data_IF_713639092764
#
_entry.id   IF_713639092764
#
_cell.length_a   1.000
_cell.length_b   1.000
_cell.length_c   1.000
_cell.angle_alpha   90.00
_cell.angle_beta   90.00
_cell.angle_gamma   90.00
#
_symmetry.space_group_name_H-M   'P 1'
#
loop_
_entity.id
_entity.type
_entity.pdbx_description
1 polymer ?
#
# COMPACT_ATOMS: atom_id res chain seq x y z
N UNK A 1 -5.00 -21.01 -9.72
CA UNK A 1 -6.06 -19.22 -10.20
C UNK A 1 -5.88 -18.56 -9.48
N UNK A 2 -5.99 -17.92 -9.81
CA UNK A 2 -6.16 -16.43 -9.28
C UNK A 2 -7.92 -16.21 -9.29
N UNK A 3 -8.61 -16.55 -8.13
CA UNK A 3 -9.88 -16.66 -8.11
C UNK A 3 -10.70 -15.45 -8.56
N UNK A 4 -10.02 -14.59 -8.36
CA UNK A 4 -10.31 -12.38 -8.68
C UNK A 4 -10.75 -12.67 -10.13
N UNK A 5 -10.45 -13.81 -10.97
CA UNK A 5 -11.18 -14.12 -12.70
C UNK A 5 -11.98 -14.85 -13.17
N UNK A 6 -12.31 -15.68 -11.70
CA UNK A 6 -13.15 -17.16 -12.12
C UNK A 6 -14.42 -17.02 -11.34
N UNK A 7 -15.16 -15.81 -10.45
CA UNK A 7 -15.86 -15.36 -9.32
C UNK A 7 -16.21 -14.12 -9.19
N UNK A 8 -16.45 -13.08 -10.19
CA UNK A 8 -16.68 -12.07 -9.94
C UNK A 8 -17.80 -11.34 -9.00
N UNK A 9 -17.37 -10.61 -7.93
CA UNK A 9 -18.08 -10.81 -7.00
C UNK A 9 -17.89 -11.10 -5.67
N UNK A 10 -17.01 -12.44 -5.72
CA UNK A 10 -16.94 -13.18 -4.34
C UNK A 10 -14.70 -13.03 -4.22
N UNK A 11 -14.23 -12.12 -4.99
CA UNK A 11 -12.57 -11.77 -3.96
C UNK A 11 -13.03 -10.53 -3.82
N UNK A 12 -12.43 -10.47 -2.77
CA UNK A 12 -12.59 -9.02 -2.24
C UNK A 12 -10.78 -8.59 -1.89
N UNK A 13 -10.61 -7.63 -2.27
CA UNK A 13 -9.32 -7.07 -2.36
C UNK A 13 -9.54 -5.32 -1.75
N UNK A 14 -8.53 -4.73 -1.65
CA UNK A 14 -7.94 -3.09 -1.95
C UNK A 14 -9.19 -2.63 -0.54
N UNK A 15 -9.69 -3.95 0.17
CA UNK A 15 -10.55 -2.78 1.20
C UNK A 15 -9.92 -2.18 2.45
N UNK A 16 -8.45 -2.39 2.83
CA UNK A 16 -7.81 -1.83 3.68
C UNK A 16 -8.38 -0.21 3.92
N UNK A 17 -8.28 0.39 2.60
CA UNK A 17 -8.57 1.96 2.67
C UNK A 17 -10.04 1.93 3.43
N UNK A 18 -10.89 1.03 3.22
CA UNK A 18 -12.27 1.53 4.04
C UNK A 18 -12.55 1.09 5.07
N UNK A 19 -11.52 0.26 6.02
CA UNK A 19 -11.52 0.27 7.64
C UNK A 19 -12.31 1.15 7.96
N UNK A 20 -13.08 1.27 8.94
CA UNK A 20 -13.49 2.02 10.02
C UNK A 20 -14.21 3.84 9.43
N UNK A 21 -14.82 3.15 8.13
CA UNK A 21 -15.52 4.18 7.51
C UNK A 21 -16.91 3.85 7.84
N UNK A 22 -17.53 5.35 7.26
CA UNK A 22 -18.87 5.52 7.35
C UNK A 22 -19.32 5.12 5.90
N UNK A 23 -20.53 4.75 5.52
CA UNK A 23 -20.98 4.95 3.87
C UNK A 23 -21.24 5.92 3.02
N UNK A 24 -21.32 6.66 4.21
CA UNK A 24 -21.78 8.30 3.28
C UNK A 24 -19.94 8.99 3.03
N UNK A 25 -19.37 8.26 3.46
CA UNK A 25 -17.83 8.59 3.10
C UNK A 25 -17.20 8.73 1.70
N UNK A 26 -16.53 9.92 1.58
CA UNK A 26 -16.45 10.31 -0.11
C UNK A 26 -15.36 9.37 -0.44
N UNK A 27 -14.29 8.56 0.30
CA UNK A 27 -13.74 7.49 0.27
C UNK A 27 -14.31 5.95 -0.28
N UNK A 28 -15.73 5.76 0.30
CA UNK A 28 -16.18 4.83 0.19
C UNK A 28 -16.83 4.88 -1.11
N UNK A 29 -17.68 6.15 -1.51
CA UNK A 29 -17.78 6.81 -2.67
C UNK A 29 -17.63 6.45 -4.12
N UNK A 30 -16.65 6.92 -4.11
CA UNK A 30 -15.41 6.23 -5.11
C UNK A 30 -14.77 5.27 -5.03
N UNK A 31 -14.66 4.62 -4.18
CA UNK A 31 -14.28 3.05 -4.40
C UNK A 31 -15.62 2.02 -4.81
N UNK A 32 -16.82 2.67 -4.62
CA UNK A 32 -17.81 1.42 -4.58
C UNK A 32 -17.74 1.82 -6.48
N UNK A 33 -16.99 2.87 -6.95
CA UNK A 33 -16.82 3.23 -8.49
C UNK A 33 -15.76 2.01 -9.01
N UNK A 34 -15.01 1.38 -8.43
CA UNK A 34 -13.81 1.09 -8.61
C UNK A 34 -14.09 -0.84 -8.48
N UNK A 35 -14.59 -1.16 -7.40
CA UNK A 35 -14.27 -2.31 -6.91
C UNK A 35 -15.54 -3.58 -7.18
N UNK A 36 -15.24 -4.70 -7.89
CA UNK A 36 -16.08 -5.38 -8.17
C UNK A 36 -17.14 -6.28 -7.27
N UNK A 37 -16.92 -6.28 -5.81
CA UNK A 37 -17.88 -6.58 -4.94
C UNK A 37 -19.10 -5.46 -4.60
N UNK A 38 -20.20 -6.13 -3.60
CA UNK A 38 -21.03 -4.67 -3.29
C UNK A 38 -20.58 -4.51 -1.82
N UNK A 39 -20.67 -2.91 -1.97
CA UNK A 39 -20.70 -2.74 -0.19
C UNK A 39 -21.95 -2.35 -0.10
N UNK A 40 -21.94 -2.24 0.99
CA UNK A 40 -23.63 -2.04 2.16
C UNK A 40 -23.42 -1.25 3.12
N UNK A 41 -24.45 -0.83 4.06
CA UNK A 41 -24.18 -0.17 5.21
C UNK A 41 -24.87 -0.79 6.40
N UNK A 42 -24.04 -0.86 7.15
CA UNK A 42 -24.81 -1.53 8.45
C UNK A 42 -24.26 -0.40 9.77
N UNK A 43 -24.94 0.21 10.35
CA UNK A 43 -25.17 1.07 11.22
C UNK A 43 -24.77 2.30 11.45
N UNK A 44 -24.82 2.53 9.66
CA UNK A 44 -23.76 3.52 9.53
C UNK A 44 -22.42 3.31 8.75
N UNK A 45 -21.89 2.15 9.02
CA UNK A 45 -20.63 1.75 8.39
C UNK A 45 -20.87 0.99 7.12
N UNK A 46 -19.26 1.31 6.88
CA UNK A 46 -19.74 0.45 4.82
C UNK A 46 -19.21 -0.94 5.88
N UNK A 47 -19.74 -1.67 4.57
CA UNK A 47 -19.74 -3.63 5.12
C UNK A 47 -19.62 -3.90 3.59
N UNK A 48 -18.81 -5.05 3.47
CA UNK A 48 -19.15 -5.87 2.10
C UNK A 48 -19.82 -7.07 2.06
N UNK A 49 -20.98 -7.31 0.72
CA UNK A 49 -21.64 -8.19 0.92
C UNK A 49 -20.78 -9.26 -0.13
N UNK A 50 -20.97 -10.54 0.17
CA UNK A 50 -20.52 -11.36 -0.58
C UNK A 50 -21.47 -12.57 -0.65
N UNK A 51 -21.78 -13.09 -2.06
CA UNK A 51 -22.68 -14.21 -2.12
C UNK A 51 -21.49 -15.53 -1.86
N UNK A 52 -22.31 -16.27 -0.99
CA UNK A 52 -21.04 -17.38 -0.55
C UNK A 52 -22.60 -19.07 -0.80
N UNK A 53 -21.31 -19.92 -1.12
CA UNK A 53 -22.64 -21.31 -1.20
C UNK A 53 -22.55 -21.42 -2.43
N UNK A 54 -22.78 -22.59 -3.51
CA UNK A 54 -24.01 -22.61 -4.39
C UNK A 54 -25.29 -22.41 -3.91
N UNK A 55 -25.56 -22.27 -3.46
CA UNK A 55 -27.53 -21.25 -3.34
C UNK A 55 -27.46 -20.45 -3.11
N UNK A 56 -26.66 -19.64 -2.85
CA UNK A 56 -26.31 -18.15 -3.46
C UNK A 56 -26.51 -17.60 -1.93
N UNK A 57 -26.50 -17.96 -0.89
CA UNK A 57 -26.43 -16.99 -0.18
C UNK A 57 -25.50 -16.26 0.23
N UNK A 58 -26.57 -14.80 0.83
CA UNK A 58 -25.73 -13.46 0.88
C UNK A 58 -25.44 -13.35 2.31
N UNK A 59 -24.16 -13.17 2.36
CA UNK A 59 -23.53 -13.21 3.86
C UNK A 59 -22.93 -11.10 3.64
N UNK A 60 -22.91 -10.45 4.66
CA UNK A 60 -22.55 -9.59 5.33
C UNK A 60 -21.65 -9.52 6.18
N UNK A 61 -20.39 -9.04 5.86
CA UNK A 61 -18.85 -8.19 6.40
C UNK A 61 -18.75 -7.17 6.53
N UNK A 62 -18.40 -6.81 8.40
CA UNK A 62 -17.50 -6.44 8.83
C UNK A 62 -16.09 -6.28 7.69
N UNK A 63 -15.58 -4.86 7.76
CA UNK A 63 -14.33 -4.74 7.36
C UNK A 63 -12.98 -5.46 8.00
N UNK A 64 -13.51 -5.22 9.58
CA UNK A 64 -12.62 -5.73 10.52
C UNK A 64 -12.77 -6.97 10.35
N UNK A 65 -13.76 -7.89 10.58
CA UNK A 65 -13.96 -9.10 10.47
C UNK A 65 -13.47 -9.73 8.85
N UNK A 66 -13.31 -9.33 7.82
CA UNK A 66 -13.14 -9.14 6.47
C UNK A 66 -10.99 -9.38 7.21
N UNK A 67 -10.56 -8.32 7.54
CA UNK A 67 -9.19 -8.36 7.89
C UNK A 67 -9.20 -9.84 9.10
N UNK A 68 -9.34 -10.06 9.87
CA UNK A 68 -9.44 -10.90 10.65
C UNK A 68 -9.75 -12.15 9.99
N UNK A 69 -10.38 -12.73 8.76
CA UNK A 69 -10.73 -13.51 8.04
C UNK A 69 -8.80 -13.89 7.28
N UNK A 70 -8.18 -12.45 6.89
CA UNK A 70 -7.40 -12.43 6.22
C UNK A 70 -6.04 -12.85 6.93
N UNK A 71 -5.88 -12.44 8.77
CA UNK A 71 -5.20 -12.63 9.68
C UNK A 71 -5.16 -14.24 9.87
N UNK A 72 -6.08 -14.59 10.41
CA UNK A 72 -6.42 -16.49 10.06
C UNK A 72 -5.90 -17.13 9.16
N UNK A 73 -6.25 -16.77 8.35
CA UNK A 73 -5.29 -17.38 6.83
C UNK A 73 -4.05 -17.08 6.99
N UNK A 74 -3.31 -15.86 7.02
CA UNK A 74 -1.95 -15.96 7.24
C UNK A 74 -1.29 -16.60 8.45
N UNK A 75 -2.06 -16.81 9.32
CA UNK A 75 -1.77 -17.53 10.62
C UNK A 75 -1.22 -18.84 10.34
N UNK A 76 -2.83 -19.44 9.67
CA UNK A 76 -2.54 -21.04 9.07
C UNK A 76 -1.22 -21.11 8.33
N UNK A 77 -1.02 -20.75 7.19
CA UNK A 77 -0.06 -20.55 6.26
C UNK A 77 1.67 -20.63 7.21
N UNK A 78 1.34 -19.46 8.17
CA UNK A 78 2.36 -19.31 8.88
C UNK A 78 2.76 -20.70 9.86
N UNK A 79 2.03 -21.52 10.59
CA UNK A 79 2.01 -22.74 11.56
C UNK A 79 2.47 -23.76 10.58
N UNK A 80 1.38 -23.65 9.40
CA UNK A 80 2.08 -24.53 8.27
C UNK A 80 3.55 -24.74 8.17
N UNK A 81 3.95 -23.63 7.29
CA UNK A 81 5.86 -23.43 7.52
C UNK A 81 6.42 -23.54 7.99
N UNK A 82 5.94 -23.53 9.69
CA UNK A 82 6.95 -23.38 10.70
C UNK A 82 6.83 -24.95 11.43
N UNK A 83 5.96 -25.83 11.19
CA UNK A 83 5.38 -26.51 12.20
C UNK A 83 4.93 -26.73 13.39
N UNK A 84 4.63 -25.59 13.70
CA UNK A 84 4.50 -25.06 15.45
C UNK A 84 3.01 -24.35 15.16
N UNK A 85 2.06 -24.25 16.75
CA UNK A 85 1.55 -23.13 17.03
C UNK A 85 1.68 -21.89 16.82
N UNK A 86 1.11 -21.20 16.44
CA UNK A 86 1.86 -19.64 16.59
C UNK A 86 1.03 -18.45 17.65
N UNK A 87 1.27 -18.66 18.52
CA UNK A 87 0.41 -17.95 20.06
C UNK A 87 0.39 -16.32 20.02
N UNK A 88 1.70 -15.40 18.59
CA UNK A 88 1.54 -14.19 19.14
C UNK A 88 1.88 -13.89 17.85
N UNK A 89 1.22 -12.24 17.56
CA UNK A 89 1.05 -11.93 16.26
C UNK A 89 1.56 -10.12 16.28
N UNK A 90 2.48 -9.46 15.46
CA UNK A 90 2.79 -7.84 15.13
C UNK A 90 2.22 -7.77 13.88
N UNK A 91 1.10 -7.25 13.47
CA UNK A 91 0.43 -6.23 12.70
C UNK A 91 0.82 -4.96 12.35
N UNK A 92 1.59 -4.73 11.24
CA UNK A 92 1.60 -3.87 10.57
C UNK A 92 0.54 -2.58 9.91
N UNK A 93 -0.18 -1.71 10.38
CA UNK A 93 -1.34 -1.13 9.22
C UNK A 93 -1.02 0.14 9.32
N UNK A 94 -1.76 0.80 7.62
CA UNK A 94 -1.44 1.95 7.56
C UNK A 94 -1.82 3.31 8.48
N UNK A 95 -0.67 4.27 8.70
CA UNK A 95 -0.72 5.26 9.74
C UNK A 95 -2.32 6.05 9.94
N UNK A 96 -2.97 6.31 8.55
CA UNK A 96 -4.41 6.77 8.49
C UNK A 96 -5.52 5.92 9.13
N UNK A 97 -5.33 4.96 9.32
CA UNK A 97 -6.38 3.68 10.14
C UNK A 97 -6.03 4.35 11.19
N UNK A 98 -7.48 5.05 12.15
CA UNK A 98 -7.27 5.67 13.14
C UNK A 98 -7.47 4.61 14.11
N UNK A 99 -7.45 4.84 15.91
CA UNK A 99 -6.86 4.62 16.73
C UNK A 99 -7.97 3.43 16.81
N UNK A 100 -9.09 3.88 16.81
CA UNK A 100 -10.29 2.99 16.87
C UNK A 100 -10.37 1.37 15.98
N UNK A 101 -10.14 1.75 15.00
CA UNK A 101 -9.75 0.72 14.19
C UNK A 101 -8.92 0.01 14.54
N UNK A 102 -7.77 0.44 15.11
CA UNK A 102 -6.60 -0.34 15.40
C UNK A 102 -7.46 -1.18 17.25
N UNK A 103 -7.92 -0.48 17.70
CA UNK A 103 -8.70 -1.05 18.86
C UNK A 103 -9.40 -2.17 18.63
N UNK A 104 -10.40 -2.06 17.62
CA UNK A 104 -10.95 -3.10 16.88
C UNK A 104 -10.53 -4.18 16.67
N UNK A 105 -9.31 -4.29 15.51
CA UNK A 105 -8.64 -5.26 14.89
C UNK A 105 -8.06 -5.62 15.93
N UNK A 106 -7.18 -5.72 17.07
CA UNK A 106 -6.35 -5.66 18.28
C UNK A 106 -7.53 -6.64 18.86
N UNK A 107 -8.71 -6.38 19.17
CA UNK A 107 -9.79 -6.81 20.12
C UNK A 107 -9.33 -8.26 19.12
N UNK A 108 -10.00 -8.21 18.04
CA UNK A 108 -10.36 -8.93 16.81
C UNK A 108 -9.63 -10.50 16.90
N UNK A 109 -8.06 -9.98 17.00
CA UNK A 109 -6.61 -10.78 17.20
C UNK A 109 -6.40 -11.60 18.56
N UNK A 110 -7.44 -10.62 19.66
CA UNK A 110 -6.91 -11.21 20.66
C UNK A 110 -8.08 -12.44 20.70
N UNK A 111 -9.36 -11.98 20.78
CA UNK A 111 -10.46 -12.83 21.01
C UNK A 111 -11.04 -13.43 20.10
N UNK A 112 -11.24 -12.88 18.86
CA UNK A 112 -12.13 -13.69 17.55
C UNK A 112 -10.49 -15.12 17.27
N UNK A 113 -9.71 -14.33 17.24
CA UNK A 113 -8.56 -15.80 16.63
C UNK A 113 -7.48 -15.91 17.45
N UNK A 114 -7.90 -16.12 18.96
CA UNK A 114 -6.99 -16.23 20.24
C UNK A 114 -5.88 -16.33 19.93
N UNK A 115 -5.24 -15.18 19.68
CA UNK A 115 -3.49 -14.88 19.69
C UNK A 115 -3.00 -13.92 20.82
N UNK A 116 -2.37 -14.38 22.22
CA UNK A 116 -1.99 -14.52 23.13
C UNK A 116 -1.51 -13.03 23.64
N UNK A 117 -1.20 -12.44 22.76
CA UNK A 117 -0.13 -11.64 22.67
C UNK A 117 -0.13 -10.69 20.47
N UNK A 118 -1.16 -9.90 20.66
CA UNK A 118 -1.48 -9.10 19.13
C UNK A 118 -1.03 -7.77 19.73
N UNK A 119 0.09 -7.29 18.73
CA UNK A 119 -0.04 -5.94 18.62
C UNK A 119 0.08 -5.30 17.24
N UNK A 120 -0.76 -4.26 17.30
CA UNK A 120 -0.77 -3.21 15.42
C UNK A 120 0.83 -2.27 15.65
N UNK A 121 0.72 -2.42 14.62
CA UNK A 121 1.98 -1.84 14.77
C UNK A 121 2.07 -0.35 13.82
N UNK A 122 1.87 1.11 13.29
CA UNK A 122 2.55 2.06 12.10
C UNK A 122 3.35 1.21 10.95
N UNK A 123 2.58 0.45 9.94
CA UNK A 123 3.82 0.27 9.09
C UNK A 123 4.55 1.31 8.63
N UNK A 124 4.39 2.42 9.13
CA UNK A 124 5.61 3.18 8.72
C UNK A 124 6.78 3.65 9.79
N UNK A 125 6.64 3.20 11.04
CA UNK A 125 7.55 3.01 11.67
C UNK A 125 7.81 1.70 12.17
N UNK A 126 7.20 0.55 11.66
CA UNK A 126 7.50 -0.85 11.12
C UNK A 126 8.70 -0.25 9.83
N UNK A 127 8.49 0.17 8.33
CA UNK A 127 9.71 0.13 7.90
C UNK A 127 10.77 0.79 7.79
N UNK A 128 10.61 1.75 9.42
CA UNK A 128 11.89 2.55 9.12
C UNK A 128 12.82 1.57 10.55
N UNK A 129 11.85 1.17 11.12
CA UNK A 129 12.61 -0.19 11.96
C UNK A 129 14.16 -1.46 10.96
N UNK A 130 13.21 -1.34 9.74
CA UNK A 130 14.02 -2.02 9.31
C UNK A 130 15.49 -1.73 8.60
N UNK A 131 15.82 -0.26 8.92
CA UNK A 131 16.71 0.23 8.78
C UNK A 131 17.47 1.09 10.28
N UNK A 132 16.85 0.03 11.04
CA UNK A 132 16.92 0.38 12.97
C UNK A 132 17.09 1.90 13.89
N UNK A 133 16.27 2.32 12.53
CA UNK A 133 15.70 3.72 13.28
C UNK A 133 15.49 3.63 15.08
N UNK A 134 14.54 2.82 15.01
CA UNK A 134 14.54 2.11 16.58
C UNK A 134 15.68 1.94 17.53
N UNK A 135 16.47 2.61 17.28
CA UNK A 135 18.06 2.16 17.97
C UNK A 135 18.71 3.17 18.22
N UNK A 136 20.25 3.28 18.88
CA UNK A 136 20.70 4.55 18.86
C UNK A 136 21.21 5.16 17.35
N UNK A 137 21.22 4.31 16.44
CA UNK A 137 21.13 5.15 15.51
C UNK A 137 20.48 5.76 14.33
N UNK A 138 19.25 5.23 15.19
CA UNK A 138 18.10 6.77 14.48
C UNK A 138 18.08 7.89 15.54
N UNK A 139 18.35 7.54 16.68
CA UNK A 139 18.38 8.46 18.02
C UNK A 139 18.65 9.88 17.34
N UNK A 140 17.38 10.90 17.91
CA UNK A 140 18.05 12.50 17.43
C UNK A 140 17.40 12.59 15.95
N UNK A 141 16.95 11.57 14.95
CA UNK A 141 16.89 11.79 13.80
C UNK A 141 15.53 12.15 13.55
N UNK A 142 15.55 13.22 12.53
CA UNK A 142 14.50 12.85 11.37
C UNK A 142 14.12 12.64 10.57
N UNK A 143 13.29 11.19 10.53
CA UNK A 143 13.00 10.12 9.31
C UNK A 143 12.04 10.52 8.63
N UNK A 144 11.93 10.78 7.19
CA UNK A 144 11.05 10.81 6.34
C UNK A 144 10.87 9.52 5.77
N UNK A 145 9.82 9.02 5.77
CA UNK A 145 9.01 7.81 5.06
C UNK A 145 8.18 7.82 4.10
N UNK A 146 8.56 7.91 3.03
CA UNK A 146 7.72 7.85 1.67
C UNK A 146 7.24 6.83 1.06
N UNK A 147 6.35 6.42 1.35
CA UNK A 147 5.39 5.10 0.58
C UNK A 147 4.84 5.55 -0.61
N UNK A 148 4.87 4.46 -1.48
CA UNK A 148 4.05 4.27 -2.82
C UNK A 148 3.98 3.13 -3.56
N UNK A 149 2.78 2.35 -2.81
CA UNK A 149 2.12 1.11 -2.92
C UNK A 149 1.43 1.10 -3.97
N UNK A 150 0.92 -0.25 -3.99
CA UNK A 150 0.20 -0.65 -4.74
C UNK A 150 -1.84 0.32 -5.17
N UNK A 151 -1.46 0.83 -4.07
CA UNK A 151 -2.90 1.94 -4.33
C UNK A 151 -3.23 2.77 -3.85
N UNK A 152 -2.55 2.99 -2.57
CA UNK A 152 -2.02 4.24 -1.63
C UNK A 152 -0.56 4.78 -1.68
N UNK A 153 -0.62 6.36 -1.98
CA UNK A 153 0.67 6.87 -1.41
C UNK A 153 1.00 7.64 -0.45
N UNK A 154 1.95 7.56 0.76
CA UNK A 154 1.87 8.34 2.02
C UNK A 154 3.08 8.80 2.09
N UNK A 155 3.46 10.24 2.49
CA UNK A 155 4.59 10.57 3.31
C UNK A 155 4.49 10.65 4.37
N UNK A 156 5.23 9.96 5.56
CA UNK A 156 5.13 10.49 6.90
C UNK A 156 6.54 10.86 7.58
N UNK A 157 6.64 12.15 8.31
CA UNK A 157 8.36 12.61 9.05
C UNK A 157 7.77 11.93 10.48
N UNK A 158 8.96 10.85 11.05
CA UNK A 158 9.31 10.96 12.54
C UNK A 158 10.10 11.37 12.93
N UNK A 159 10.17 11.56 13.90
CA UNK A 159 11.66 12.18 14.57
C UNK A 159 11.77 10.75 16.00
N UNK A 160 12.72 10.10 15.94
CA UNK A 160 13.24 8.94 16.64
C UNK A 160 13.65 9.33 17.70
N UNK A 161 13.67 9.59 19.26
CA UNK A 161 14.20 9.94 20.35
C UNK A 161 14.06 8.69 21.08
N UNK A 162 15.32 8.18 21.82
CA UNK A 162 15.37 7.26 22.59
C UNK A 162 14.54 5.44 22.43
N UNK A 163 14.64 5.43 20.71
CA UNK A 163 14.19 3.81 20.11
C UNK A 163 12.17 4.94 19.68
N UNK A 164 11.69 5.68 20.38
CA UNK A 164 10.34 5.91 20.31
C UNK A 164 10.13 6.79 19.06
N UNK A 165 9.19 6.71 17.92
CA UNK A 165 8.95 7.29 16.70
C UNK A 165 7.70 8.64 17.27
N UNK A 166 8.03 9.82 16.97
CA UNK A 166 7.69 10.74 17.72
C UNK A 166 7.51 11.62 16.23
N UNK A 167 5.93 11.14 15.86
CA UNK A 167 4.80 11.39 14.86
C UNK A 167 5.24 13.51 14.33
N UNK A 168 5.52 13.61 12.95
CA UNK A 168 5.93 15.57 13.30
C UNK A 168 4.89 15.65 12.09
N UNK A 169 4.46 14.91 11.05
CA UNK A 169 3.79 15.50 9.96
C UNK A 169 3.27 14.02 8.85
N UNK A 170 2.30 13.86 8.48
CA UNK A 170 1.48 12.96 7.40
C UNK A 170 0.98 13.45 6.46
N UNK A 171 0.98 13.03 5.55
CA UNK A 171 0.03 13.15 4.07
C UNK A 171 0.06 11.90 3.61
N UNK A 172 -1.31 11.43 2.81
CA UNK A 172 -1.57 10.43 2.50
C UNK A 172 -2.81 10.57 1.33
N UNK A 173 -2.60 10.28 0.39
CA UNK A 173 -3.53 9.90 -1.08
C UNK A 173 -3.33 8.45 -1.23
N UNK A 174 -4.97 7.98 -0.98
CA UNK A 174 -5.84 6.96 -0.44
C UNK A 174 -6.06 6.80 -2.07
N UNK A 175 -5.85 7.71 -3.68
CA UNK A 175 -6.15 6.65 -4.83
C UNK A 175 -5.48 7.37 -5.63
N UNK A 176 -3.76 6.72 -5.16
CA UNK A 176 -2.47 7.12 -5.91
C UNK A 176 -1.96 6.01 -5.52
N UNK A 177 -1.31 5.13 -6.49
CA UNK A 177 -0.63 4.05 -6.49
C UNK A 177 0.02 3.39 -8.01
N UNK A 178 -0.03 2.06 -7.24
CA UNK A 178 0.79 1.27 -8.93
C UNK A 178 -0.34 0.68 -9.33
N UNK A 179 -1.86 0.75 -9.34
CA UNK A 179 -2.80 0.51 -10.03
C UNK A 179 -3.40 1.91 -10.92
N UNK A 180 -3.07 2.72 -10.12
CA UNK A 180 -3.45 4.05 -11.27
C UNK A 180 -2.42 4.23 -12.38
N UNK A 181 -1.05 3.51 -11.97
CA UNK A 181 0.04 3.74 -13.26
C UNK A 181 -0.08 2.79 -14.27
N UNK A 182 -0.90 1.24 -13.50
CA UNK A 182 -1.00 0.49 -14.63
C UNK A 182 -2.33 0.84 -15.49
N UNK A 183 -3.32 1.46 -14.88
CA UNK A 183 -4.36 2.23 -15.36
C UNK A 183 -3.88 2.74 -16.56
N UNK A 184 -2.99 4.05 -16.43
CA UNK A 184 -2.06 5.01 -17.89
C UNK A 184 -2.04 3.76 -18.80
N UNK A 185 -1.23 2.67 -18.44
CA UNK A 185 -0.85 2.37 -19.74
C UNK A 185 -1.71 1.00 -20.28
N UNK A 186 -3.10 0.91 -19.46
CA UNK A 186 -4.31 -0.15 -19.94
C UNK A 186 -4.84 1.06 -20.76
N UNK A 187 -5.24 1.93 -20.52
CA UNK A 187 -5.23 2.68 -21.26
C UNK A 187 -4.82 3.26 -22.74
N UNK A 188 -3.62 3.53 -22.59
CA UNK A 188 -2.74 3.51 -23.38
C UNK A 188 -2.81 1.98 -24.79
N UNK A 189 -2.50 0.97 -23.87
CA UNK A 189 -2.55 0.03 -25.06
C UNK A 189 -4.24 -0.41 -25.55
N UNK A 190 -4.97 -0.01 -24.73
CA UNK A 190 -6.25 -0.42 -25.51
C UNK A 190 -6.41 0.91 -26.89
N UNK A 191 -5.95 1.88 -26.63
CA UNK A 191 -6.39 2.92 -27.41
C UNK A 191 -5.43 2.18 -28.97
N UNK A 192 -4.44 1.86 -28.62
CA UNK A 192 -3.51 1.18 -29.49
C UNK A 192 -4.12 -0.14 -30.17
N UNK A 193 -4.41 -0.67 -29.47
CA UNK A 193 -5.60 -2.20 -29.72
C UNK A 193 -6.50 -1.67 -30.91
N UNK A 194 -7.02 -0.47 -30.01
CA UNK A 194 -8.30 -0.06 -31.01
C UNK A 194 -7.81 0.36 -32.81
N UNK A 195 -7.08 0.98 -32.52
CA UNK A 195 -6.24 1.54 -33.72
C UNK A 195 -5.86 0.86 -34.33
N UNK A 196 -5.29 -0.29 -34.00
CA UNK A 196 -4.07 -1.33 -35.19
C UNK A 196 -5.05 -2.17 -35.43
N UNK A 197 -5.86 -3.03 -34.54
CA UNK A 197 -7.24 -4.08 -35.05
C UNK A 197 -8.51 -3.75 -35.19
N UNK A 198 -8.51 -2.08 -34.99
CA UNK A 198 -10.56 -2.07 -35.05
C UNK A 198 -11.41 -2.58 -34.09
N UNK A 199 -10.25 -3.18 -33.20
CA UNK A 199 -11.25 -3.75 -31.75
C UNK A 199 -11.12 -3.17 -30.68
N UNK A 200 -12.57 -3.05 -30.25
CA UNK A 200 -12.61 -2.31 -28.52
C UNK A 200 -12.10 -3.00 -27.90
N UNK A 201 -11.07 -3.45 -27.22
CA UNK A 201 -10.88 -4.63 -25.89
C UNK A 201 -11.91 -4.21 -24.80
N UNK A 202 -12.00 -3.17 -24.50
CA UNK A 202 -12.85 -2.65 -23.46
C UNK A 202 -14.41 -3.04 -23.44
N UNK A 203 -14.76 -3.76 -23.93
CA UNK A 203 -16.28 -4.35 -24.25
C UNK A 203 -16.24 -6.16 -23.81
N UNK A 204 -14.63 -6.24 -24.28
CA UNK A 204 -14.54 -7.59 -23.85
C UNK A 204 -14.12 -7.91 -22.20
N UNK A 205 -14.92 -8.34 -21.49
CA UNK A 205 -14.28 -7.76 -19.71
C UNK A 205 -13.14 -8.81 -19.74
N UNK A 206 -13.13 -10.23 -20.10
CA UNK A 206 -11.88 -11.35 -19.99
C UNK A 206 -10.76 -10.76 -20.44
N UNK A 207 -10.32 -10.33 -22.06
CA UNK A 207 -9.61 -9.71 -22.41
C UNK A 207 -9.08 -8.23 -21.81
N UNK A 208 -9.88 -7.33 -21.28
CA UNK A 208 -9.53 -6.56 -20.73
C UNK A 208 -8.74 -6.93 -19.19
N UNK A 209 -9.05 -7.79 -18.25
CA UNK A 209 -8.29 -8.32 -17.06
C UNK A 209 -7.13 -8.75 -18.24
N UNK A 210 -6.85 -9.90 -19.09
CA UNK A 210 -6.09 -10.31 -19.01
C UNK A 210 -4.32 -9.42 -19.66
N UNK A 211 -5.18 -7.98 -20.53
CA UNK A 211 -4.63 -6.83 -20.66
C UNK A 211 -4.06 -5.68 -19.67
N UNK A 212 -4.89 -5.94 -18.40
CA UNK A 212 -4.56 -5.04 -17.07
C UNK A 212 -2.80 -5.94 -16.42
N UNK A 213 -3.59 -7.68 -16.52
CA UNK A 213 -2.25 -8.05 -16.22
C UNK A 213 -1.21 -8.31 -16.69
N UNK A 214 -1.13 -8.55 -17.93
CA UNK A 214 -0.29 -7.80 -18.94
C UNK A 214 0.70 -6.56 -18.28
N UNK A 215 -0.25 -5.43 -18.53
CA UNK A 215 0.32 -4.24 -18.28
C UNK A 215 0.83 -4.12 -16.96
N UNK A 216 0.40 -4.53 -15.82
CA UNK A 216 1.24 -4.66 -14.47
C UNK A 216 2.41 -5.52 -14.80
N UNK A 217 2.35 -6.68 -15.14
CA UNK A 217 3.79 -7.36 -15.36
C UNK A 217 4.59 -6.36 -16.24
N UNK A 218 4.44 -5.66 -17.56
CA UNK A 218 5.20 -4.76 -18.13
C UNK A 218 5.49 -3.27 -16.97
N UNK A 219 4.71 -3.23 -16.23
CA UNK A 219 5.33 -1.44 -15.40
C UNK A 219 6.11 -2.32 -14.23
N UNK A 220 5.96 -3.93 -13.94
CA UNK A 220 7.22 -4.03 -13.33
C UNK A 220 8.59 -4.70 -13.64
N UNK A 221 8.70 -5.24 -14.71
CA UNK A 221 10.18 -5.03 -15.85
C UNK A 221 10.21 -4.03 -16.04
N UNK A 222 9.42 -2.39 -16.53
CA UNK A 222 10.75 -1.70 -16.31
C UNK A 222 11.03 -0.70 -15.18
N UNK A 223 10.51 -1.87 -14.45
CA UNK A 223 11.43 -1.62 -13.03
C UNK A 223 13.18 -1.48 -13.07
N UNK A 224 13.23 -2.30 -13.81
CA UNK A 224 15.01 -3.13 -14.21
C UNK A 224 15.11 -2.93 -15.20
N UNK A 225 14.35 -2.54 -16.47
CA UNK A 225 14.21 -2.65 -18.01
C UNK A 225 13.96 -1.36 -18.66
N UNK A 226 14.62 -1.12 -19.83
CA UNK A 226 14.60 -0.14 -20.40
C UNK A 226 13.09 0.07 -21.67
N UNK A 227 12.66 -1.33 -21.62
CA UNK A 227 12.06 -1.95 -22.69
C UNK A 227 11.37 -3.34 -21.96
N UNK A 228 9.64 -3.53 -22.67
CA UNK A 228 9.61 -4.68 -22.87
C UNK A 228 8.55 -4.59 -23.41
N UNK A 229 7.55 -6.15 -23.96
CA UNK A 229 6.48 -6.64 -24.63
C UNK A 229 5.34 -6.55 -23.75
N UNK A 230 4.37 -5.68 -24.37
CA UNK A 230 2.99 -6.16 -23.63
C UNK A 230 2.22 -7.20 -24.36
N UNK A 231 2.11 -8.63 -24.19
CA UNK A 231 0.96 -9.47 -25.14
C UNK A 231 -0.24 -9.68 -24.60
N UNK A 232 -1.69 -9.24 -25.44
CA UNK A 232 -2.59 -9.88 -24.86
C UNK A 232 -3.18 -10.61 -26.35
N UNK A 233 -3.73 -11.91 -25.96
CA UNK A 233 -4.58 -12.36 -26.95
C UNK A 233 -6.06 -11.86 -26.74
N UNK A 234 -7.26 -12.34 -27.53
CA UNK A 234 -8.49 -12.07 -26.89
C UNK A 234 -9.15 -11.58 -28.50
N UNK A 235 -10.38 -11.92 -28.65
CA UNK A 235 -11.54 -11.55 -29.41
C UNK A 235 -10.66 -11.91 -31.34
N UNK A 236 -9.59 -12.76 -31.24
CA UNK A 236 -9.67 -13.56 -32.28
C UNK A 236 -8.22 -12.72 -32.43
N UNK A 237 -7.47 -11.85 -31.82
CA UNK A 237 -6.22 -11.04 -32.27
C UNK A 237 -5.04 -10.81 -31.45
N UNK A 238 -4.15 -11.35 -32.02
CA UNK A 238 -2.96 -11.37 -30.74
C UNK A 238 -2.61 -9.57 -31.35
N UNK A 239 -2.23 -8.92 -29.63
CA UNK A 239 -1.27 -8.42 -29.60
C UNK A 239 0.34 -8.36 -29.48
N UNK A 240 1.21 -8.07 -29.47
CA UNK A 240 2.35 -8.22 -29.04
C UNK A 240 3.16 -6.52 -29.44
N UNK A 241 3.44 -5.81 -28.30
CA UNK A 241 3.70 -4.20 -28.29
C UNK A 241 4.43 -3.99 -27.79
N UNK A 242 5.82 -3.60 -28.03
CA UNK A 242 6.72 -2.96 -27.11
C UNK A 242 6.52 -1.62 -26.31
N UNK A 243 6.62 -1.75 -25.24
CA UNK A 243 6.52 -0.38 -24.22
C UNK A 243 7.56 -0.13 -23.23
N UNK A 244 7.95 1.06 -23.49
CA UNK A 244 9.64 1.73 -23.06
C UNK A 244 9.34 2.38 -22.26
N UNK A 245 10.38 2.46 -20.76
CA UNK A 245 10.43 3.23 -19.54
C UNK A 245 10.43 4.53 -19.65
N UNK A 246 10.70 5.15 -20.75
CA UNK A 246 10.57 6.97 -21.34
C UNK A 246 8.97 7.57 -21.36
N UNK A 247 8.25 6.23 -22.28
CA UNK A 247 6.73 5.84 -21.96
C UNK A 247 6.10 5.51 -21.44
N UNK A 248 6.30 4.96 -20.51
CA UNK A 248 5.66 4.72 -19.05
C UNK A 248 5.46 6.15 -18.29
N UNK A 249 6.88 6.63 -17.86
CA UNK A 249 7.11 7.60 -17.37
C UNK A 249 6.42 8.54 -17.78
N UNK A 250 6.15 9.10 -19.03
CA UNK A 250 5.49 9.92 -19.71
C UNK A 250 3.96 10.01 -19.47
N UNK A 251 3.12 9.10 -19.71
CA UNK A 251 2.28 8.71 -19.41
C UNK A 251 1.65 9.10 -17.97
N UNK A 252 3.00 9.20 -16.92
CA UNK A 252 2.19 8.93 -15.37
C UNK A 252 2.95 9.92 -14.70
N UNK A 253 3.74 10.78 -15.36
CA UNK A 253 3.95 12.47 -15.10
C UNK A 253 3.39 13.21 -14.12
N UNK A 254 2.32 13.10 -14.12
CA UNK A 254 1.42 14.09 -13.28
C UNK A 254 1.09 13.34 -12.14
N UNK A 255 0.41 11.96 -12.27
CA UNK A 255 1.15 11.17 -11.25
C UNK A 255 2.02 10.84 -10.30
N UNK A 256 2.89 10.69 -11.03
CA UNK A 256 4.57 10.89 -10.23
C UNK A 256 4.33 12.57 -9.27
N UNK A 257 4.14 13.44 -9.80
CA UNK A 257 4.51 14.56 -9.34
C UNK A 257 3.67 15.27 -8.08
N UNK A 258 2.05 14.42 -8.27
CA UNK A 258 1.20 14.37 -6.81
C UNK A 258 1.83 13.45 -5.78
N UNK A 259 2.44 12.01 -6.35
CA UNK A 259 2.90 11.57 -5.44
C UNK A 259 4.41 12.72 -4.52
N UNK A 260 5.30 13.45 -5.01
CA UNK A 260 5.95 14.01 -4.81
C UNK A 260 5.14 15.41 -3.58
N UNK A 261 4.47 15.48 -4.45
CA UNK A 261 3.50 16.65 -3.51
C UNK A 261 3.22 16.15 -2.26
N UNK A 262 3.07 14.99 -2.11
CA UNK A 262 2.83 14.48 -0.08
C UNK A 262 4.08 14.59 0.42
N UNK A 263 5.45 14.59 -0.43
CA UNK A 263 6.68 15.02 0.34
C UNK A 263 6.66 15.89 0.80
N UNK A 264 6.25 17.23 -0.32
CA UNK A 264 6.48 18.71 -0.35
C UNK A 264 5.73 18.87 0.55
N UNK A 265 4.33 18.63 0.95
CA UNK A 265 3.60 19.19 2.08
C UNK A 265 4.12 18.67 3.41
N UNK A 266 4.42 17.59 3.46
CA UNK A 266 4.85 17.02 5.01
C UNK A 266 6.42 17.89 5.38
N UNK A 267 7.55 18.44 4.59
CA UNK A 267 8.79 19.16 4.92
C UNK A 267 8.04 20.20 4.75
N UNK A 268 7.68 20.97 3.93
CA UNK A 268 6.88 22.42 3.74
C UNK A 268 6.31 23.21 4.78
N UNK A 269 5.10 21.92 4.87
CA UNK A 269 3.70 22.46 5.59
C UNK A 269 2.76 23.14 4.34
N UNK A 270 1.73 22.90 4.11
CA UNK A 270 0.52 22.82 3.53
C UNK A 270 0.24 24.87 3.50
N UNK A 271 1.18 25.49 2.08
CA UNK A 271 0.74 26.96 2.02
C UNK A 271 1.63 27.36 2.22
N UNK A 272 2.63 27.29 2.82
CA UNK A 272 4.15 27.54 3.47
C UNK A 272 5.04 28.11 1.73
N UNK A 273 5.84 29.15 2.02
CA UNK A 273 6.26 29.23 0.65
C UNK A 273 8.04 28.09 1.18
N UNK A 274 8.00 27.96 -0.03
CA UNK A 274 9.38 26.38 -0.59
C UNK A 274 10.87 27.76 0.13
N UNK A 275 10.89 27.00 1.44
CA UNK A 275 12.43 27.51 2.11
C UNK A 275 13.12 25.89 1.46
N UNK A 276 14.25 26.52 1.15
CA UNK A 276 15.20 25.30 0.87
C UNK A 276 15.79 24.58 2.13
N UNK A 277 15.69 25.35 3.42
CA UNK A 277 16.48 25.11 4.76
C UNK A 277 15.20 24.04 5.46
N UNK A 278 14.51 24.02 5.10
CA UNK A 278 13.57 22.53 5.21
C UNK A 278 13.72 21.44 5.24
N UNK A 279 14.51 21.39 4.04
CA UNK A 279 14.94 19.90 3.27
C UNK A 279 15.71 19.15 4.31
N UNK A 280 16.73 20.13 4.87
CA UNK A 280 17.81 19.81 6.04
C UNK A 280 17.41 19.59 7.13
N UNK A 281 15.96 19.80 6.85
CA UNK A 281 15.11 19.24 8.79
C UNK A 281 15.07 18.02 8.85
N UNK A 282 15.06 16.88 7.44
CA UNK A 282 14.81 15.45 7.49
C UNK A 282 16.59 15.20 7.13
N UNK A 283 16.81 14.24 7.76
CA UNK A 283 17.97 13.37 8.47
C UNK A 283 17.80 12.58 7.20
N UNK A 284 16.87 11.50 7.17
CA UNK A 284 16.99 10.30 6.08
C UNK A 284 15.92 10.30 5.42
N UNK A 285 15.59 9.47 4.12
CA UNK A 285 14.57 9.01 3.67
C UNK A 285 14.88 7.51 3.17
N UNK A 286 13.57 6.80 3.71
CA UNK A 286 13.27 5.41 3.87
C UNK A 286 11.93 4.90 2.85
N UNK A 287 12.50 4.36 1.38
CA UNK A 287 11.42 4.14 0.45
C UNK A 287 10.67 2.97 0.84
N UNK A 288 9.24 2.96 1.00
CA UNK A 288 9.04 1.78 1.18
C UNK A 288 7.79 1.45 -0.11
N UNK A 289 7.38 0.66 -0.14
CA UNK A 289 5.88 -0.28 -0.82
C UNK A 289 6.71 -0.28 -2.61
N UNK A 290 6.33 -1.45 -3.18
CA UNK A 290 6.66 -1.94 -4.55
C UNK A 290 6.81 -0.86 -5.79
N UNK A 291 5.62 0.22 -5.83
CA UNK A 291 5.43 0.77 -6.44
C UNK A 291 6.47 2.26 -6.60
N UNK A 292 8.04 2.15 -5.25
CA UNK A 292 8.83 2.80 -5.36
C UNK A 292 10.02 2.30 -6.10
N UNK A 293 10.08 1.10 -6.41
CA UNK A 293 11.30 0.52 -7.30
C UNK A 293 11.08 1.42 -8.54
N UNK A 294 10.14 2.01 -9.10
CA UNK A 294 10.04 2.81 -10.31
C UNK A 294 11.65 3.73 -10.14
N UNK A 295 12.29 3.51 -11.16
CA UNK A 295 13.14 4.57 -11.17
C UNK A 295 13.54 5.96 -11.35
N UNK A 296 12.03 6.45 -11.84
CA UNK A 296 11.66 8.08 -12.02
C UNK A 296 10.98 8.31 -10.55
N UNK A 297 10.43 7.50 -9.63
CA UNK A 297 10.29 8.14 -7.67
C UNK A 297 11.22 8.04 -7.25
N UNK A 298 12.62 7.29 -7.59
CA UNK A 298 13.69 7.28 -6.84
C UNK A 298 14.89 8.52 -7.17
N UNK A 299 14.58 8.73 -8.35
CA UNK A 299 15.00 9.88 -8.79
C UNK A 299 14.81 11.66 -8.56
N UNK A 300 13.41 11.65 -8.56
CA UNK A 300 12.64 13.03 -7.48
C UNK A 300 13.03 12.77 -5.88
N UNK A 301 13.27 11.72 -5.28
CA UNK A 301 13.60 12.27 -4.30
C UNK A 301 14.82 12.45 -4.06
N UNK A 302 15.73 12.09 -4.67
CA UNK A 302 17.27 12.25 -4.99
C UNK A 302 17.11 14.05 -5.51
N UNK A 303 16.21 14.45 -6.40
CA UNK A 303 16.44 15.82 -6.87
C UNK A 303 15.98 16.90 -5.98
N UNK A 304 14.51 16.36 -5.11
CA UNK A 304 14.28 17.03 -4.11
C UNK A 304 15.16 17.50 -2.88
N UNK A 305 15.99 15.96 -2.52
CA UNK A 305 16.59 16.62 -1.39
C UNK A 305 18.12 16.72 -1.83
N UNK A 306 18.25 17.67 -3.50
CA UNK A 306 19.53 18.21 -3.61
C UNK A 306 20.95 16.90 -3.60
N UNK A 307 20.55 16.19 -4.14
CA UNK A 307 21.47 14.83 -4.82
C UNK A 307 21.45 13.56 -3.70
N UNK A 308 20.94 14.53 -2.50
CA UNK A 308 20.95 12.93 -1.40
C UNK A 308 19.42 12.05 -1.78
N UNK A 309 19.99 11.05 -1.87
CA UNK A 309 19.14 9.47 -2.50
C UNK A 309 18.44 8.92 -1.14
N UNK A 310 17.23 8.30 -0.87
CA UNK A 310 16.74 7.47 -0.42
C UNK A 310 17.92 6.55 0.65
N UNK A 311 17.60 6.04 1.56
CA UNK A 311 18.26 5.00 1.95
C UNK A 311 18.86 3.67 1.70
N UNK A 312 19.82 3.38 1.45
CA UNK A 312 19.55 2.14 0.42
C UNK A 312 20.62 1.21 0.77
N UNK A 313 20.47 1.24 2.59
CA UNK A 313 21.16 -0.37 3.66
C UNK A 313 20.74 -1.22 2.27
N UNK A 314 21.80 -2.21 2.37
CA UNK A 314 22.42 -3.15 1.54
C UNK A 314 21.24 -4.30 2.48
N UNK A 315 20.37 -4.89 1.28
CA UNK A 315 19.26 -5.61 1.67
C UNK A 315 18.01 -5.35 2.62
N UNK A 316 17.69 -4.29 2.24
CA UNK A 316 16.27 -4.14 2.54
C UNK A 316 15.96 -3.36 1.45
N UNK A 317 14.90 -4.06 0.42
CA UNK A 317 13.94 -3.93 -0.17
C UNK A 317 12.64 -2.75 0.02
N UNK A 318 12.14 -2.31 -1.00
CA UNK A 318 11.05 -1.22 -0.42
C UNK A 318 10.13 -1.99 -0.23
N UNK A 319 10.08 -3.13 -0.92
CA UNK A 319 8.51 -3.41 -0.95
C UNK A 319 8.62 -4.87 0.60
N UNK A 320 9.99 -5.09 1.08
CA UNK A 320 10.06 -6.18 2.11
C UNK A 320 10.42 -5.20 3.54
N UNK A 321 10.44 -4.13 3.51
CA UNK A 321 11.05 -2.95 4.70
C UNK A 321 9.76 -3.48 5.87
N UNK A 322 8.48 -2.70 5.38
CA UNK A 322 7.25 -3.34 6.48
C UNK A 322 7.63 -4.78 6.88
N UNK A 323 7.53 -5.66 6.55
CA UNK A 323 7.83 -6.93 7.06
C UNK A 323 8.73 -7.31 8.02
N UNK A 324 10.06 -6.62 7.27
CA UNK A 324 11.30 -6.71 7.67
C UNK A 324 11.46 -5.97 9.33
N UNK A 325 10.55 -4.74 8.95
CA UNK A 325 10.49 -4.03 10.13
C UNK A 325 9.89 -4.13 11.31
N UNK A 326 8.47 -5.32 10.78
CA UNK A 326 7.81 -5.75 11.79
C UNK A 326 8.19 -7.01 12.88
N UNK A 327 9.03 -7.69 12.00
CA UNK A 327 9.26 -9.19 12.69
C UNK A 327 10.51 -8.81 13.06
N UNK A 328 11.32 -7.65 12.82
CA UNK A 328 12.22 -6.84 14.41
C UNK A 328 11.72 -6.30 15.40
N UNK A 329 10.53 -5.80 15.04
CA UNK A 329 9.92 -4.65 16.16
C UNK A 329 9.16 -6.21 17.02
N UNK A 330 8.93 -7.30 16.61
CA UNK A 330 8.47 -8.65 16.82
C UNK A 330 8.98 -8.71 18.36
N UNK A 331 10.26 -9.12 18.02
CA UNK A 331 11.14 -9.42 19.64
C UNK A 331 11.11 -8.92 20.79
N UNK A 332 11.50 -9.64 21.63
CA UNK A 332 11.27 -9.09 23.28
C UNK A 332 12.04 -7.67 23.50
N UNK A 333 13.14 -7.71 22.81
CA UNK A 333 14.55 -6.62 23.01
C UNK A 333 13.50 -5.27 22.39
N UNK A 334 13.08 -5.86 21.39
CA UNK A 334 12.47 -4.48 20.78
C UNK A 334 11.32 -3.95 20.71
N UNK A 335 10.23 -5.13 21.85
CA UNK A 335 9.12 -4.14 22.29
C UNK A 335 8.78 -3.06 22.82
N UNK A 336 9.59 -3.03 23.63
CA UNK A 336 9.65 -1.69 24.73
C UNK A 336 9.38 -0.66 23.33
N UNK A 337 9.89 0.02 22.33
CA UNK A 337 10.03 0.75 21.18
C UNK A 337 8.66 0.87 20.62
N UNK A 338 7.81 -0.80 20.63
CA UNK A 338 6.22 -0.10 20.00
C UNK A 338 5.56 0.28 21.39
N UNK A 339 5.43 0.17 22.51
CA UNK A 339 4.76 0.22 23.83
C UNK A 339 4.31 1.85 23.71
N UNK A 340 5.54 3.06 23.90
CA UNK A 340 4.87 3.93 24.25
C UNK A 340 4.40 4.73 22.69
N UNK A 341 4.96 3.91 21.74
CA UNK A 341 4.38 5.06 20.23
C UNK A 341 2.91 4.75 20.38
N UNK A 342 1.91 3.81 20.48
CA UNK A 342 0.29 4.12 20.91
C UNK A 342 -0.33 5.01 21.99
N UNK A 343 0.50 5.40 23.26
CA UNK A 343 -0.05 6.29 24.03
C UNK A 343 0.22 8.15 23.91
N UNK A 344 1.80 7.60 23.12
CA UNK A 344 1.64 9.40 22.88
C UNK A 344 1.12 9.67 21.34
N UNK A 345 0.81 8.89 20.74
CA UNK A 345 0.40 9.18 19.83
C UNK A 345 -1.66 10.19 19.27
N UNK A 346 -2.15 9.39 20.53
CA UNK A 346 -3.77 9.88 20.61
C UNK A 346 -4.06 9.71 21.85
N UNK A 347 -3.05 9.93 22.76
CA UNK A 347 -3.45 10.35 24.33
C UNK A 347 -3.29 11.98 24.36
N UNK A 348 -4.01 12.54 23.65
CA UNK A 348 -3.75 14.49 24.02
C UNK A 348 -5.64 14.61 24.02
#
# INVERSE_FOLDING_TARGET
MNHAALSPGTAISGFMRLMTRRMEDHVVTREMELVPYKLTKRQGWACIQVVTGPDGHVKEFSLVHLAGILISELRHKAEAHLGREVANAVIAVPQYLPYSGRQDLASVGRYDLGFHGFKVIDQQIAAAAAYHHHTKRGDGKAVLVFHVGGRTSSATIYKFINGTARHIAARSDLFLGGDDFTARIVDYMAGLIRRRHQWNIRQDKEAQLRLRVACEHAKKALSDQEETLVQVDGGGISLSAALTRAKLEEMNRDLFHRALDLVDEVVMGSGRPRVESRKDMVDEVVLVGGSARIPTVRQFVKDYFHGRGPNSRKGVEAEEAVVRGTAILSRPEAARYVEECFDHLYGG
#
